data_IF_352388974423
#
_entry.id   IF_352388974423
#
_cell.length_a   1.000
_cell.length_b   1.000
_cell.length_c   1.000
_cell.angle_alpha   90.00
_cell.angle_beta   90.00
_cell.angle_gamma   90.00
#
_symmetry.space_group_name_H-M   'P 1'
#
loop_
_entity.id
_entity.type
_entity.pdbx_description
1 polymer ?
#
# COMPACT_ATOMS: atom_id res chain seq x y z
N UNK A 1 -23.71 -26.34 61.15
CA UNK A 1 -23.41 -27.56 61.22
C UNK A 1 -22.11 -27.99 62.06
N UNK A 2 -22.33 -28.04 63.41
CA UNK A 2 -20.96 -28.67 64.41
C UNK A 2 -20.57 -29.81 63.83
N UNK A 3 -19.58 -29.43 63.81
CA UNK A 3 -17.94 -30.20 63.52
C UNK A 3 -17.65 -31.49 64.91
N UNK A 4 -18.22 -32.62 65.19
CA UNK A 4 -17.63 -33.27 65.82
C UNK A 4 -16.48 -34.31 66.22
N UNK A 5 -15.51 -32.70 67.02
CA UNK A 5 -14.03 -32.74 67.00
C UNK A 5 -13.93 -33.96 68.19
N UNK A 6 -13.27 -34.98 67.55
CA UNK A 6 -12.85 -36.08 68.85
C UNK A 6 -11.88 -35.51 69.66
N UNK A 7 -11.82 -35.63 70.34
CA UNK A 7 -10.76 -34.69 71.06
C UNK A 7 -9.90 -35.69 71.62
N UNK A 8 -8.61 -36.10 71.30
CA UNK A 8 -7.60 -36.83 71.70
C UNK A 8 -7.31 -36.55 73.60
N UNK A 9 -6.98 -37.67 73.97
CA UNK A 9 -6.81 -37.95 75.59
C UNK A 9 -6.06 -36.94 75.91
N UNK A 10 -5.74 -36.47 77.18
CA UNK A 10 -4.91 -34.97 77.55
C UNK A 10 -3.63 -35.76 78.49
N UNK A 11 -3.67 -37.32 77.86
CA UNK A 11 -2.48 -37.44 78.61
C UNK A 11 -1.32 -38.12 78.46
N UNK A 12 -0.61 -37.67 77.01
CA UNK A 12 0.44 -37.64 76.38
C UNK A 12 1.47 -37.11 76.90
N UNK A 13 2.49 -37.47 77.72
CA UNK A 13 3.32 -37.00 77.83
C UNK A 13 4.25 -35.79 77.07
N UNK A 14 4.33 -34.61 77.36
CA UNK A 14 5.01 -33.82 76.26
C UNK A 14 6.22 -33.53 75.36
N UNK A 15 7.12 -34.46 76.03
CA UNK A 15 8.70 -34.79 75.44
C UNK A 15 8.14 -35.52 74.18
N UNK A 16 7.07 -35.63 73.86
CA UNK A 16 6.96 -36.84 72.67
C UNK A 16 5.91 -36.13 71.29
N UNK A 17 5.39 -35.03 71.19
CA UNK A 17 4.20 -34.44 70.97
C UNK A 17 4.99 -33.88 69.84
N UNK A 18 4.49 -34.00 68.47
CA UNK A 18 5.04 -33.56 66.82
C UNK A 18 3.66 -33.58 65.93
N UNK A 19 3.37 -32.22 65.42
CA UNK A 19 2.14 -32.70 64.92
C UNK A 19 1.11 -31.38 65.43
N UNK A 20 -0.13 -31.62 65.12
CA UNK A 20 -1.29 -30.21 65.14
C UNK A 20 -2.06 -31.16 66.51
N UNK A 21 -1.95 -30.17 67.42
CA UNK A 21 -3.26 -30.59 68.80
C UNK A 21 -3.72 -29.01 68.98
N UNK A 22 -5.04 -29.36 69.31
CA UNK A 22 -6.05 -28.84 69.78
C UNK A 22 -6.11 -28.06 71.64
N UNK A 23 -5.44 -27.51 71.88
CA UNK A 23 -5.62 -27.03 73.37
C UNK A 23 -6.50 -25.30 73.46
N UNK A 24 -7.38 -25.56 74.32
CA UNK A 24 -8.52 -24.62 74.40
C UNK A 24 -9.25 -24.13 73.14
N UNK A 25 -9.67 -23.52 73.03
CA UNK A 25 -9.64 -22.33 71.43
C UNK A 25 -8.32 -22.59 70.27
N UNK A 26 -7.41 -22.75 70.93
CA UNK A 26 -6.11 -22.71 69.73
C UNK A 26 -5.85 -24.04 69.43
N UNK A 27 -5.45 -24.29 67.79
CA UNK A 27 -4.31 -25.20 67.33
C UNK A 27 -3.29 -24.91 66.99
N UNK A 28 -2.77 -25.59 67.94
CA UNK A 28 -0.72 -25.42 68.28
C UNK A 28 -0.05 -26.26 67.28
N UNK A 29 1.04 -26.18 66.71
CA UNK A 29 1.90 -27.03 66.17
C UNK A 29 2.94 -27.48 66.84
N UNK A 30 3.32 -28.42 67.33
CA UNK A 30 4.22 -29.19 68.11
C UNK A 30 5.52 -29.63 67.15
N UNK A 31 6.66 -29.62 67.72
CA UNK A 31 7.81 -30.24 67.38
C UNK A 31 9.20 -30.45 68.84
N UNK A 32 8.76 -31.69 69.06
CA UNK A 32 9.27 -32.82 70.16
C UNK A 32 8.90 -32.00 71.01
N UNK A 33 7.62 -32.00 71.51
CA UNK A 33 6.98 -31.50 72.52
C UNK A 33 6.79 -30.21 72.79
N UNK A 34 6.92 -29.56 71.99
CA UNK A 34 7.60 -27.62 72.00
C UNK A 34 6.53 -27.06 71.09
N UNK A 35 5.46 -25.99 71.52
CA UNK A 35 5.18 -25.29 70.15
C UNK A 35 6.41 -24.53 69.78
N UNK A 36 6.15 -25.24 68.20
CA UNK A 36 7.31 -24.81 67.30
C UNK A 36 7.18 -23.24 66.71
N UNK A 37 7.34 -21.94 67.83
CA UNK A 37 6.53 -20.52 67.80
C UNK A 37 7.14 -19.99 66.32
N UNK A 38 8.57 -20.48 65.60
CA UNK A 38 8.83 -20.01 64.72
C UNK A 38 8.38 -20.37 63.43
N UNK A 39 7.61 -21.73 63.18
CA UNK A 39 7.27 -22.46 62.27
C UNK A 39 6.34 -21.45 61.29
N UNK A 40 6.84 -21.41 60.03
CA UNK A 40 5.44 -21.15 59.66
C UNK A 40 5.26 -22.12 57.93
N UNK A 41 4.32 -22.90 58.25
CA UNK A 41 4.62 -24.22 56.86
C UNK A 41 3.08 -24.74 56.95
N UNK A 42 2.84 -25.79 55.94
CA UNK A 42 1.71 -26.71 55.56
C UNK A 42 1.57 -27.83 56.57
N UNK A 43 0.41 -28.43 57.35
CA UNK A 43 0.75 -30.03 58.07
C UNK A 43 -0.56 -30.51 57.58
N UNK A 44 -0.37 -31.59 57.19
CA UNK A 44 -1.60 -32.57 57.22
C UNK A 44 -2.24 -32.69 58.49
N UNK A 45 -3.82 -33.25 58.56
CA UNK A 45 -4.52 -33.65 59.24
C UNK A 45 -5.53 -33.89 58.74
N UNK A 46 -6.29 -34.60 59.59
CA UNK A 46 -7.53 -35.50 59.17
C UNK A 46 -7.78 -34.98 57.40
N UNK A 47 -7.18 -35.53 56.88
CA UNK A 47 -7.05 -34.90 55.46
C UNK A 47 -7.11 -33.91 54.79
N UNK A 48 -6.60 -32.91 55.52
CA UNK A 48 -6.71 -31.55 54.99
C UNK A 48 -5.12 -30.98 54.91
N UNK A 49 -4.86 -30.34 54.30
CA UNK A 49 -3.87 -29.51 54.90
C UNK A 49 -3.66 -28.02 55.10
N UNK A 50 -3.12 -27.81 56.44
CA UNK A 50 -3.48 -26.48 56.93
C UNK A 50 -2.29 -25.73 57.42
N UNK A 51 -2.34 -24.37 57.34
CA UNK A 51 -1.61 -23.69 57.31
C UNK A 51 -1.22 -23.11 58.71
N UNK A 52 -0.12 -23.19 59.03
CA UNK A 52 0.47 -23.17 60.24
C UNK A 52 1.38 -21.69 60.04
N UNK A 53 1.30 -20.77 61.17
CA UNK A 53 1.85 -19.53 60.92
C UNK A 53 2.40 -19.47 62.20
N UNK A 54 3.62 -19.18 62.35
CA UNK A 54 3.73 -19.31 63.98
C UNK A 54 3.58 -19.96 64.80
N UNK A 55 3.77 -21.08 64.41
CA UNK A 55 3.34 -22.73 65.43
C UNK A 55 1.76 -22.76 65.73
N UNK A 56 0.85 -22.26 64.94
CA UNK A 56 -0.45 -21.98 65.68
C UNK A 56 -1.17 -21.94 63.89
N UNK A 57 -2.23 -22.69 63.66
CA UNK A 57 -2.97 -22.77 62.68
C UNK A 57 -3.92 -21.23 62.91
N UNK A 58 -3.55 -20.86 61.23
CA UNK A 58 -4.38 -19.51 60.58
C UNK A 58 -5.46 -19.77 60.01
N UNK A 59 -6.46 -19.80 60.98
CA UNK A 59 -7.80 -19.84 60.15
C UNK A 59 -8.27 -19.32 58.74
N UNK A 60 -7.57 -17.52 58.98
CA UNK A 60 -8.32 -16.52 57.79
C UNK A 60 -7.30 -16.38 57.40
N UNK A 61 -6.57 -17.38 57.23
CA UNK A 61 -5.03 -17.24 56.25
C UNK A 61 -5.37 -16.98 54.66
N UNK A 62 -5.15 -15.89 54.44
CA UNK A 62 -5.32 -16.23 52.48
C UNK A 62 -3.44 -15.48 51.91
N UNK A 63 -3.25 -16.97 51.53
CA UNK A 63 -1.48 -16.18 51.39
C UNK A 63 -1.05 -17.67 50.36
N UNK A 64 0.37 -17.32 50.06
CA UNK A 64 1.16 -18.76 49.28
C UNK A 64 1.92 -19.08 50.39
N UNK A 65 2.13 -20.64 50.37
CA UNK A 65 2.98 -21.26 51.33
C UNK A 65 3.80 -21.96 50.49
N UNK A 66 5.64 -21.91 50.98
CA UNK A 66 6.27 -22.99 50.43
C UNK A 66 6.17 -24.53 51.42
N UNK A 67 5.66 -25.26 50.44
CA UNK A 67 6.06 -26.74 51.02
C UNK A 67 6.61 -27.77 50.05
N UNK A 68 7.61 -28.67 50.15
CA UNK A 68 7.99 -29.26 49.04
C UNK A 68 8.65 -29.32 47.98
N UNK A 69 9.23 -27.99 47.67
CA UNK A 69 9.19 -27.02 46.34
C UNK A 69 8.07 -26.50 45.85
N UNK A 70 7.35 -26.71 46.38
CA UNK A 70 6.11 -25.85 45.74
C UNK A 70 5.48 -24.78 46.36
N UNK A 71 4.73 -23.76 46.00
CA UNK A 71 4.56 -23.02 46.26
C UNK A 71 2.60 -22.96 46.36
N UNK A 72 1.90 -23.47 47.48
CA UNK A 72 0.46 -23.90 47.77
C UNK A 72 0.30 -22.49 48.06
N UNK A 73 -1.44 -22.37 47.57
CA UNK A 73 -2.37 -21.57 47.74
C UNK A 73 -3.14 -21.36 49.05
N UNK A 74 -2.74 -20.83 50.03
CA UNK A 74 -4.08 -20.75 51.27
C UNK A 74 -4.95 -20.47 50.87
N UNK A 75 -6.12 -20.78 51.41
CA UNK A 75 -7.36 -20.21 51.63
C UNK A 75 -8.31 -20.39 52.91
N UNK A 76 -9.06 -19.81 53.77
CA UNK A 76 -9.21 -19.97 54.86
C UNK A 76 -8.31 -20.59 55.94
N UNK A 77 -6.96 -21.04 55.51
CA UNK A 77 -6.37 -20.88 56.41
C UNK A 77 -6.01 -22.98 55.81
N UNK A 78 -6.62 -23.19 55.02
CA UNK A 78 -6.00 -24.58 53.95
C UNK A 78 -5.66 -24.87 52.31
N UNK A 79 -4.90 -25.16 51.97
CA UNK A 79 -4.91 -25.69 51.04
C UNK A 79 -6.21 -25.79 50.59
N UNK A 80 -6.09 -24.48 48.62
CA UNK A 80 -7.27 -24.94 48.07
C UNK A 80 -6.79 -25.18 46.65
N UNK A 81 -7.11 -26.57 46.79
CA UNK A 81 -6.43 -27.17 45.46
C UNK A 81 -7.25 -27.25 44.21
N UNK A 82 -8.16 -26.67 44.42
CA UNK A 82 -8.98 -26.52 43.77
C UNK A 82 -8.83 -24.62 42.62
N UNK A 83 -8.33 -23.81 43.52
CA UNK A 83 -8.39 -22.68 43.12
C UNK A 83 -8.02 -22.63 41.65
N UNK A 84 -8.20 -21.75 40.97
CA UNK A 84 -7.55 -21.09 39.78
C UNK A 84 -7.42 -19.18 39.97
N UNK A 85 -6.80 -18.56 40.25
CA UNK A 85 -7.04 -17.10 41.07
C UNK A 85 -5.46 -16.33 41.18
N UNK A 86 -5.96 -15.33 41.24
CA UNK A 86 -4.74 -14.80 41.59
C UNK A 86 -4.33 -14.39 43.29
N UNK A 87 -2.98 -14.54 43.33
CA UNK A 87 -2.68 -14.75 44.78
C UNK A 87 -1.56 -13.30 45.28
N UNK A 88 -1.48 -12.13 46.61
CA UNK A 88 -0.82 -11.54 46.60
C UNK A 88 0.32 -11.95 47.59
N UNK A 89 1.68 -12.04 47.46
CA UNK A 89 2.55 -12.45 48.13
C UNK A 89 3.81 -11.78 47.83
N UNK A 90 4.96 -11.06 49.26
CA UNK A 90 6.09 -10.07 49.01
C UNK A 90 5.67 -9.19 48.00
N UNK A 91 4.73 -8.41 47.85
CA UNK A 91 4.27 -7.16 47.12
C UNK A 91 4.22 -7.71 45.43
N UNK A 92 4.32 -9.08 44.94
CA UNK A 92 3.99 -9.06 44.04
C UNK A 92 2.50 -9.85 44.23
N UNK A 93 1.57 -9.86 42.75
CA UNK A 93 0.68 -10.82 42.36
C UNK A 93 0.87 -12.13 41.53
N UNK A 94 0.53 -13.09 42.18
CA UNK A 94 1.09 -14.61 41.51
C UNK A 94 -0.18 -15.35 41.20
N UNK A 95 0.02 -15.93 40.01
CA UNK A 95 -1.11 -16.70 39.17
C UNK A 95 -0.97 -18.20 40.10
N UNK A 96 -1.80 -18.61 40.81
CA UNK A 96 -2.11 -20.01 40.77
C UNK A 96 -3.11 -20.40 39.94
N UNK A 97 -2.20 -21.94 39.60
CA UNK A 97 -3.52 -22.83 38.98
C UNK A 97 -3.50 -24.21 39.63
N UNK A 98 -4.64 -24.19 40.23
CA UNK A 98 -5.23 -26.11 40.56
C UNK A 98 -4.34 -25.80 42.00
N UNK A 99 -4.62 -24.55 42.81
CA UNK A 99 -4.10 -24.79 44.42
C UNK A 99 -2.49 -24.28 44.33
N UNK A 100 -1.72 -24.51 43.33
CA UNK A 100 -0.27 -23.83 43.04
C UNK A 100 -0.04 -22.79 42.08
N UNK A 101 0.99 -22.08 42.47
CA UNK A 101 1.51 -21.49 41.43
C UNK A 101 2.32 -21.66 40.36
N UNK A 102 2.00 -21.50 39.48
CA UNK A 102 2.86 -21.73 38.25
C UNK A 102 3.72 -20.36 37.75
N UNK A 103 4.66 -20.82 37.56
CA UNK A 103 5.47 -19.93 37.51
C UNK A 103 5.95 -19.97 35.72
N UNK A 104 5.06 -21.09 35.20
CA UNK A 104 5.33 -20.76 33.62
C UNK A 104 4.28 -20.03 32.78
N UNK A 105 3.29 -19.73 33.36
CA UNK A 105 1.85 -19.44 32.86
C UNK A 105 2.03 -18.11 32.99
N UNK A 106 1.68 -17.83 31.11
CA UNK A 106 1.25 -16.69 30.01
C UNK A 106 0.23 -16.80 29.27
N UNK A 107 -0.96 -15.75 30.28
CA UNK A 107 -2.59 -15.95 30.07
C UNK A 107 -2.92 -14.62 30.89
N UNK A 108 -4.61 -14.85 30.80
CA UNK A 108 -5.39 -13.93 31.48
C UNK A 108 -5.78 -15.07 33.26
N UNK A 109 -6.13 -14.14 33.66
CA UNK A 109 -7.00 -14.41 35.60
C UNK A 109 -7.49 -13.31 35.66
N UNK A 110 -8.82 -14.12 35.71
CA UNK A 110 -9.77 -12.94 35.87
C UNK A 110 -9.64 -12.84 37.70
N UNK A 111 -9.91 -11.43 38.31
CA UNK A 111 -9.74 -11.43 39.78
C UNK A 111 -10.73 -10.02 39.88
N UNK A 112 -10.93 -10.20 41.07
CA UNK A 112 -12.24 -8.85 41.14
C UNK A 112 -12.93 -8.27 40.30
N UNK A 113 -13.71 -9.07 39.12
CA UNK A 113 -14.27 -8.90 38.11
C UNK A 113 -13.31 -8.14 36.86
N UNK A 114 -11.96 -7.88 37.06
CA UNK A 114 -11.29 -7.65 35.87
C UNK A 114 -10.09 -8.79 35.34
N UNK A 115 -9.84 -8.91 34.19
CA UNK A 115 -9.11 -9.60 33.84
C UNK A 115 -7.36 -8.91 33.60
N UNK A 116 -6.49 -9.78 33.87
CA UNK A 116 -5.55 -9.69 34.25
C UNK A 116 -4.37 -10.41 32.79
N UNK A 117 -3.81 -9.57 33.33
CA UNK A 117 -2.66 -10.30 32.28
C UNK A 117 -1.27 -10.76 33.11
N UNK A 118 -1.12 -12.35 32.90
CA UNK A 118 0.00 -13.23 33.56
C UNK A 118 1.30 -13.32 32.52
N UNK A 119 2.09 -13.41 32.93
CA UNK A 119 3.26 -13.47 32.39
C UNK A 119 4.46 -13.96 33.11
N UNK A 120 5.34 -15.37 32.85
CA UNK A 120 5.83 -15.58 33.55
C UNK A 120 5.65 -16.12 35.38
N UNK A 121 4.12 -16.45 35.51
CA UNK A 121 3.57 -16.57 36.80
C UNK A 121 3.33 -15.43 37.40
N UNK A 122 3.20 -14.43 37.16
CA UNK A 122 2.82 -13.33 37.74
C UNK A 122 1.98 -11.88 36.85
N UNK A 123 1.23 -11.47 37.60
CA UNK A 123 0.86 -10.49 37.07
C UNK A 123 1.99 -9.63 36.77
N UNK A 124 1.65 -8.96 35.18
CA UNK A 124 2.55 -7.60 34.27
C UNK A 124 1.93 -6.71 34.16
N UNK A 125 1.83 -5.54 34.76
CA UNK A 125 1.62 -4.26 35.14
C UNK A 125 1.57 -3.31 33.97
N UNK A 126 3.09 -3.69 33.24
CA UNK A 126 3.35 -2.80 32.03
C UNK A 126 3.54 -2.62 31.06
N UNK A 127 2.95 -4.18 31.00
CA UNK A 127 2.83 -4.94 29.08
C UNK A 127 1.86 -4.45 28.37
N UNK A 128 1.82 -3.61 26.85
CA UNK A 128 0.95 -3.56 26.34
C UNK A 128 0.86 -4.67 25.07
N UNK A 129 -0.08 -5.52 24.81
CA UNK A 129 0.32 -6.78 24.10
C UNK A 129 -0.98 -7.38 23.78
N UNK A 130 -0.84 -8.55 23.01
CA UNK A 130 -2.01 -9.22 22.74
C UNK A 130 -1.75 -10.86 23.08
N UNK A 131 -2.61 -11.42 23.97
CA UNK A 131 -2.64 -13.01 24.59
C UNK A 131 -3.79 -14.00 24.52
N UNK A 132 -3.43 -15.07 23.96
CA UNK A 132 -4.43 -16.05 23.19
C UNK A 132 -5.08 -16.36 24.34
N UNK A 133 -5.92 -16.00 24.83
CA UNK A 133 -7.16 -16.99 25.63
C UNK A 133 -8.31 -17.80 25.54
N UNK A 134 -9.36 -19.05 25.68
CA UNK A 134 -10.06 -19.19 24.87
C UNK A 134 -10.56 -19.35 23.56
N UNK A 135 -9.43 -19.54 22.68
CA UNK A 135 -9.70 -18.91 21.21
C UNK A 135 -9.53 -17.48 20.71
N UNK A 136 -9.39 -16.80 21.22
CA UNK A 136 -9.50 -15.99 20.89
C UNK A 136 -8.17 -15.15 21.47
N UNK A 137 -7.55 -13.70 20.20
CA UNK A 137 -6.44 -13.15 21.10
C UNK A 137 -7.22 -11.62 21.88
N UNK A 138 -6.70 -11.55 22.54
CA UNK A 138 -7.32 -10.14 23.71
C UNK A 138 -6.07 -9.60 23.67
N UNK A 139 -6.40 -8.26 23.66
CA UNK A 139 -5.50 -6.94 23.90
C UNK A 139 -5.42 -6.87 25.23
N UNK A 140 -4.23 -6.44 25.90
CA UNK A 140 -3.98 -6.39 27.34
C UNK A 140 -3.26 -4.75 27.15
N UNK A 141 -3.74 -3.76 28.01
CA UNK A 141 -3.38 -2.92 28.12
C UNK A 141 -2.92 -2.50 29.71
N UNK A 142 -1.57 -1.97 30.01
CA UNK A 142 -0.97 -1.76 31.41
C UNK A 142 -1.98 -2.92 32.04
N UNK A 143 -1.36 -4.14 32.16
CA UNK A 143 -1.65 -5.75 32.73
C UNK A 143 -3.04 -5.87 32.65
N UNK A 144 -4.07 -4.94 32.16
CA UNK A 144 -5.60 -5.57 32.39
C UNK A 144 -6.00 -5.72 30.78
N UNK A 145 -6.67 -6.43 30.22
CA UNK A 145 -7.74 -6.90 29.37
C UNK A 145 -8.43 -5.55 29.32
N UNK A 146 -8.76 -4.91 27.73
CA UNK A 146 -9.31 -3.40 27.72
C UNK A 146 -9.93 -4.13 26.51
N UNK A 147 -11.66 -4.41 27.13
CA UNK A 147 -12.55 -4.49 26.18
C UNK A 147 -13.11 -3.62 25.14
N UNK A 148 -12.86 -2.72 25.36
CA UNK A 148 -13.11 -1.08 24.37
C UNK A 148 -12.00 -0.60 23.56
N UNK A 149 -10.94 -1.45 23.77
CA UNK A 149 -10.00 -0.71 22.67
C UNK A 149 -10.32 -0.92 21.44
N UNK A 150 -9.78 -0.25 20.30
CA UNK A 150 -10.07 0.31 19.42
C UNK A 150 -8.97 0.87 18.46
N UNK A 151 -7.24 -0.34 18.36
CA UNK A 151 -5.97 0.26 18.08
C UNK A 151 -4.97 -0.60 17.49
N UNK A 152 -4.06 -0.27 17.48
CA UNK A 152 -2.89 -1.19 17.02
C UNK A 152 -1.99 -1.64 17.70
N UNK A 153 -1.44 -2.80 18.09
CA UNK A 153 -0.79 -3.29 19.13
C UNK A 153 0.46 -4.05 18.12
N UNK A 154 1.60 -4.17 18.60
CA UNK A 154 2.94 -4.85 17.66
C UNK A 154 2.79 -5.96 18.86
N UNK A 155 3.03 -7.21 17.83
CA UNK A 155 3.26 -8.84 18.40
C UNK A 155 3.87 -9.43 17.26
N UNK A 156 4.81 -10.16 18.08
CA UNK A 156 5.47 -10.91 16.65
C UNK A 156 5.37 -10.45 15.43
N UNK A 157 6.61 -8.84 15.59
CA UNK A 157 7.00 -8.28 14.36
C UNK A 157 5.91 -7.37 13.43
N UNK A 158 4.22 -8.05 13.84
CA UNK A 158 3.49 -7.28 13.44
C UNK A 158 2.35 -6.26 13.72
N UNK A 159 1.96 -5.51 12.96
CA UNK A 159 0.68 -4.16 13.61
C UNK A 159 -0.68 -5.34 13.51
N UNK A 160 -0.94 -5.35 14.61
CA UNK A 160 -2.42 -6.09 14.77
C UNK A 160 -3.74 -5.30 14.94
N UNK A 161 -4.80 -5.23 14.40
CA UNK A 161 -5.44 -4.29 14.57
C UNK A 161 -6.41 -4.61 15.86
N UNK A 162 -7.34 -3.86 16.77
CA UNK A 162 -7.47 -4.15 17.65
C UNK A 162 -8.91 -3.61 17.53
N UNK A 163 -9.98 -4.30 17.43
CA UNK A 163 -11.71 -3.54 17.84
C UNK A 163 -12.01 -4.66 18.87
N UNK A 164 -12.99 -4.09 19.68
CA UNK A 164 -13.80 -4.55 21.00
C UNK A 164 -12.65 -5.55 21.61
N UNK A 165 -11.48 -4.57 21.87
CA UNK A 165 -10.29 -5.55 22.92
C UNK A 165 -10.01 -7.00 22.39
N UNK A 166 -9.96 -7.04 21.03
CA UNK A 166 -9.50 -8.31 20.52
C UNK A 166 -8.72 -8.07 19.06
N UNK A 167 -8.19 -8.93 18.93
CA UNK A 167 -7.24 -9.06 17.11
C UNK A 167 -8.83 -8.90 15.91
N UNK A 168 -8.62 -8.05 15.68
CA UNK A 168 -10.20 -8.51 14.49
C UNK A 168 -9.71 -9.15 13.01
N UNK A 169 -9.86 -10.05 12.69
CA UNK A 169 -9.16 -10.62 11.35
C UNK A 169 -9.71 -10.43 10.29
N UNK A 170 -10.93 -10.25 10.37
CA UNK A 170 -12.19 -10.18 9.16
C UNK A 170 -12.13 -8.23 8.59
N UNK A 171 -11.30 -7.23 9.57
CA UNK A 171 -11.99 -6.03 8.96
C UNK A 171 -10.87 -5.50 7.74
N UNK A 172 -10.93 -5.00 6.51
CA UNK A 172 -10.70 -3.91 5.68
C UNK A 172 -11.05 -2.79 6.09
N UNK A 173 -9.89 -1.87 6.84
CA UNK A 173 -10.81 -0.14 6.99
C UNK A 173 -9.43 0.32 7.59
N UNK A 174 -9.39 1.52 8.08
CA UNK A 174 -8.58 2.48 8.34
C UNK A 174 -8.55 2.57 9.48
N UNK A 175 -6.99 3.17 10.09
CA UNK A 175 -7.15 3.75 11.61
C UNK A 175 -6.03 4.40 12.16
N UNK A 176 -6.82 5.51 12.70
CA UNK A 176 -5.53 6.20 12.68
C UNK A 176 -4.88 5.90 14.27
N UNK A 177 -3.57 6.03 14.35
CA UNK A 177 -2.19 4.91 15.70
C UNK A 177 -0.80 6.16 15.06
N UNK A 178 -1.29 7.00 16.57
CA UNK A 178 -0.10 8.02 16.57
C UNK A 178 0.17 9.08 15.87
N UNK A 179 -1.34 9.19 15.13
CA UNK A 179 -1.41 10.76 14.46
C UNK A 179 -1.50 10.17 12.81
N UNK A 180 -0.79 9.08 12.73
CA UNK A 180 -0.98 8.66 11.12
C UNK A 180 -2.45 7.62 11.21
N UNK A 181 -2.49 7.74 9.73
CA UNK A 181 -4.34 6.97 9.19
C UNK A 181 -3.65 5.58 8.50
N UNK A 182 -3.90 4.03 9.05
CA UNK A 182 -2.88 3.09 8.42
C UNK A 182 -4.24 2.59 8.24
N UNK A 183 -4.17 1.53 7.14
CA UNK A 183 -4.45 0.45 6.57
C UNK A 183 -4.35 -0.59 6.67
N UNK A 184 -5.54 -1.28 7.24
CA UNK A 184 -5.82 -2.65 7.73
C UNK A 184 -6.13 -3.61 6.94
N UNK A 185 -6.00 -4.90 6.68
CA UNK A 185 -6.38 -5.79 5.57
C UNK A 185 -6.11 -7.22 6.62
N UNK A 186 -7.25 -7.90 6.66
CA UNK A 186 -7.03 -9.01 7.47
C UNK A 186 -6.39 -9.57 8.92
N UNK A 187 -6.87 -7.86 9.59
CA UNK A 187 -6.50 -8.26 11.20
C UNK A 187 -5.26 -7.11 11.43
N UNK A 188 -4.38 -7.28 10.32
CA UNK A 188 -2.98 -6.19 10.29
C UNK A 188 -2.48 -5.19 9.40
N UNK A 189 -1.69 -4.10 9.61
CA UNK A 189 -1.46 -3.30 8.85
C UNK A 189 -0.49 -3.38 7.61
N UNK A 190 -0.84 -3.47 6.20
CA UNK A 190 -0.75 -3.80 5.31
C UNK A 190 0.40 -2.41 4.58
N UNK A 191 1.57 -2.76 5.15
CA UNK A 191 2.39 -1.76 4.22
C UNK A 191 2.80 -1.57 3.07
N UNK A 192 2.28 -2.76 2.21
CA UNK A 192 2.84 -2.56 0.62
C UNK A 192 1.35 -1.86 0.04
N UNK A 193 0.24 -2.02 0.92
CA UNK A 193 -0.78 -1.66 0.08
C UNK A 193 -0.91 -0.62 -0.64
N UNK A 194 -1.90 -0.27 -1.98
CA UNK A 194 -1.92 0.53 -3.06
C UNK A 194 -2.97 0.59 -3.29
N UNK A 195 -4.17 0.94 -2.87
CA UNK A 195 -5.77 0.82 -2.60
C UNK A 195 -6.36 1.91 -2.71
N UNK A 196 -8.10 1.72 -2.94
CA UNK A 196 -9.24 2.21 -1.95
C UNK A 196 -9.63 1.52 -0.79
N UNK A 197 -9.77 2.40 0.03
CA UNK A 197 -10.15 1.87 1.33
C UNK A 197 -11.95 2.80 1.74
N UNK A 198 -13.07 2.75 1.49
CA UNK A 198 -13.89 3.29 2.05
C UNK A 198 -14.10 2.99 3.96
N UNK A 199 -14.07 4.54 4.57
CA UNK A 199 -14.03 4.34 5.94
C UNK A 199 -15.20 5.59 6.02
N UNK A 200 -15.93 6.12 6.69
CA UNK A 200 -17.26 6.50 7.19
C UNK A 200 -17.58 7.47 5.79
N UNK A 201 -18.18 6.54 4.99
CA UNK A 201 -19.22 7.06 3.70
C UNK A 201 -18.01 7.63 2.61
N UNK A 202 -16.26 7.61 2.76
CA UNK A 202 -15.73 8.43 1.78
C UNK A 202 -14.62 7.36 1.42
N UNK A 203 -14.11 7.33 0.43
CA UNK A 203 -13.22 5.90 -0.54
C UNK A 203 -12.08 7.22 -0.45
N UNK A 204 -10.74 6.45 0.36
CA UNK A 204 -9.73 6.76 0.82
C UNK A 204 -8.78 6.54 0.19
N UNK A 205 -7.52 6.91 -0.43
CA UNK A 205 -6.65 6.71 -1.36
C UNK A 205 -5.23 6.22 -0.30
N UNK A 206 -5.02 4.68 -0.32
CA UNK A 206 -3.80 4.25 0.41
C UNK A 206 -2.89 3.86 -0.43
N UNK A 207 -1.58 4.70 0.27
CA UNK A 207 -0.20 4.72 -0.38
C UNK A 207 0.95 4.04 0.51
N UNK A 208 1.48 3.04 0.33
CA UNK A 208 2.17 2.06 1.49
C UNK A 208 1.92 2.29 2.98
N UNK A 209 0.61 1.51 3.04
CA UNK A 209 0.22 0.86 4.24
C UNK A 209 -0.99 2.35 4.91
N UNK A 210 -0.71 3.24 4.12
CA UNK A 210 -1.17 4.72 4.97
C UNK A 210 -2.38 5.58 4.22
N UNK A 211 -3.24 6.12 4.83
CA UNK A 211 -3.60 7.40 3.32
C UNK A 211 -2.53 8.34 3.50
N UNK A 212 -2.85 8.57 1.77
CA UNK A 212 -1.62 9.31 1.32
C UNK A 212 -2.44 10.85 1.19
N UNK A 213 -2.40 11.66 1.43
CA UNK A 213 -2.87 13.16 0.74
C UNK A 213 -2.57 14.20 0.08
N UNK A 214 -1.25 13.35 -0.26
CA UNK A 214 -0.81 14.33 -1.51
C UNK A 214 -1.41 14.25 -3.02
N UNK A 215 -1.06 14.94 -3.79
CA UNK A 215 -1.19 15.85 -5.20
C UNK A 215 -2.12 14.52 -5.97
N UNK A 216 -3.30 15.10 -7.00
CA UNK A 216 -4.27 14.07 -7.63
C UNK A 216 -3.52 13.42 -8.20
N UNK A 217 -3.80 12.34 -8.13
CA UNK A 217 -3.48 10.96 -8.96
C UNK A 217 -4.23 10.02 -9.28
N UNK A 218 -3.85 8.69 -9.81
CA UNK A 218 -4.71 7.24 -10.55
C UNK A 218 -4.54 6.61 -9.24
N UNK A 219 -5.90 5.57 -9.31
CA UNK A 219 -5.75 4.91 -8.33
C UNK A 219 -6.64 3.48 -8.96
N UNK A 220 -6.11 2.19 -9.50
CA UNK A 220 -7.16 1.94 -9.32
C UNK A 220 -7.53 0.40 -8.32
N UNK A 221 -8.77 0.02 -8.76
CA UNK A 221 -9.71 -0.46 -7.43
C UNK A 221 -10.37 -1.03 -8.35
N UNK A 222 -10.66 -2.66 -8.17
CA UNK A 222 -11.50 -3.63 -9.05
C UNK A 222 -11.33 -3.22 -10.57
N UNK A 223 -12.52 -3.02 -11.44
CA UNK A 223 -12.13 -2.96 -12.68
C UNK A 223 -11.74 -1.46 -13.23
N UNK A 224 -12.52 -0.29 -12.05
CA UNK A 224 -11.88 1.07 -12.48
C UNK A 224 -10.69 1.57 -12.09
N UNK A 225 -10.38 3.10 -12.76
CA UNK A 225 -9.55 3.88 -12.32
C UNK A 225 -9.87 5.29 -11.53
N UNK A 226 -9.86 5.49 -10.28
CA UNK A 226 -10.50 6.42 -10.24
C UNK A 226 -9.30 7.68 -10.04
N UNK A 227 -9.71 8.98 -10.00
CA UNK A 227 -8.79 9.76 -9.44
C UNK A 227 -9.05 9.98 -8.77
N UNK A 228 -8.07 10.82 -7.34
CA UNK A 228 -8.02 10.94 -5.90
C UNK A 228 -7.41 12.21 -6.20
N UNK A 229 -7.81 13.01 -5.06
CA UNK A 229 -7.45 14.06 -4.69
C UNK A 229 -7.19 14.38 -2.90
N UNK A 230 -6.15 14.89 -2.61
CA UNK A 230 -5.95 15.12 -1.03
C UNK A 230 -6.70 13.81 -0.29
N UNK A 231 -6.21 12.98 -0.65
CA UNK A 231 -6.38 11.64 -0.20
C UNK A 231 -7.90 10.76 -0.08
N UNK A 232 -8.86 11.37 -1.14
CA UNK A 232 -9.89 11.04 -0.95
C UNK A 232 -10.28 10.59 -2.97
N UNK A 233 -11.21 9.92 -3.34
CA UNK A 233 -11.66 10.01 -4.35
C UNK A 233 -12.52 11.53 -4.72
N UNK A 234 -12.27 11.61 -6.12
CA UNK A 234 -12.63 13.33 -6.43
C UNK A 234 -13.88 12.97 -7.44
N UNK A 235 -14.73 13.14 -6.57
CA UNK A 235 -16.43 12.61 -7.34
C UNK A 235 -17.01 13.27 -8.02
N UNK A 236 -16.72 14.60 -7.86
CA UNK A 236 -17.13 15.97 -8.42
C UNK A 236 -15.97 16.40 -9.69
N UNK A 237 -14.84 15.88 -9.75
CA UNK A 237 -13.59 16.14 -10.75
C UNK A 237 -14.17 15.73 -12.25
N UNK A 238 -14.28 16.53 -13.02
CA UNK A 238 -14.34 16.05 -15.01
C UNK A 238 -13.13 16.90 -15.29
N UNK A 239 -12.07 16.60 -16.19
CA UNK A 239 -11.27 16.76 -16.36
C UNK A 239 -9.78 16.11 -16.89
N UNK A 240 -8.69 16.38 -16.76
CA UNK A 240 -7.71 15.42 -17.10
C UNK A 240 -6.44 15.44 -15.90
N UNK A 241 -6.35 14.30 -15.71
CA UNK A 241 -5.24 13.62 -14.27
C UNK A 241 -4.45 12.82 -14.84
N UNK A 242 -3.16 13.73 -14.36
CA UNK A 242 -1.68 12.78 -15.17
C UNK A 242 -1.52 11.82 -14.05
N UNK A 243 -0.70 10.74 -14.70
CA UNK A 243 -0.43 9.47 -13.98
C UNK A 243 0.56 8.61 -14.75
N UNK A 244 1.82 8.31 -14.00
CA UNK A 244 2.85 7.80 -14.78
C UNK A 244 3.76 8.61 -15.75
N UNK A 245 3.19 9.67 -15.87
CA UNK A 245 3.93 10.21 -17.53
C UNK A 245 2.57 10.42 -18.29
N UNK A 246 1.27 9.98 -18.22
CA UNK A 246 0.37 9.67 -19.06
C UNK A 246 -1.28 10.92 -18.58
N UNK A 247 -1.78 11.07 -19.36
CA UNK A 247 -2.97 12.52 -19.47
C UNK A 247 -4.46 11.54 -19.41
N UNK A 248 -4.75 11.14 -18.75
CA UNK A 248 -5.94 10.38 -18.54
C UNK A 248 -6.73 11.46 -18.56
N UNK A 249 -8.21 11.34 -19.17
CA UNK A 249 -9.60 11.96 -19.15
C UNK A 249 -10.31 11.45 -17.98
N UNK A 250 -11.05 12.50 -17.37
CA UNK A 250 -11.65 12.33 -15.75
C UNK A 250 -13.02 12.69 -16.11
N UNK A 251 -14.16 11.56 -16.17
CA UNK A 251 -15.34 12.20 -15.82
C UNK A 251 -16.02 11.15 -14.42
N UNK A 252 -16.53 12.73 -13.54
CA UNK A 252 -17.18 11.90 -12.08
C UNK A 252 -16.00 11.33 -11.18
N UNK A 253 -14.68 11.92 -11.48
CA UNK A 253 -13.73 11.01 -10.43
C UNK A 253 -13.50 10.00 -11.08
N UNK A 254 -13.98 9.44 -12.25
CA UNK A 254 -13.86 7.92 -12.82
C UNK A 254 -12.68 8.07 -14.03
N UNK A 255 -11.79 7.06 -14.63
CA UNK A 255 -11.07 7.85 -15.85
C UNK A 255 -12.15 7.07 -16.96
N UNK A 256 -12.21 8.43 -17.75
CA UNK A 256 -13.29 7.71 -18.81
C UNK A 256 -12.52 7.19 -20.13
N UNK A 257 -12.63 5.70 -19.92
CA UNK A 257 -11.91 5.26 -20.98
C UNK A 257 -13.07 5.25 -22.73
N UNK A 258 -14.41 5.79 -22.43
CA UNK A 258 -15.68 5.43 -22.92
C UNK A 258 -15.42 6.50 -23.91
N UNK A 259 -14.86 7.37 -23.72
CA UNK A 259 -14.93 8.80 -25.12
C UNK A 259 -13.97 8.48 -25.95
N UNK A 260 -13.46 7.12 -26.21
CA UNK A 260 -12.06 7.20 -27.03
C UNK A 260 -11.34 6.19 -26.64
N UNK A 261 -11.65 5.35 -25.32
CA UNK A 261 -10.94 4.04 -25.46
C UNK A 261 -11.54 2.88 -24.97
N UNK A 262 -12.16 2.13 -26.18
CA UNK A 262 -12.09 0.91 -26.22
C UNK A 262 -10.78 0.03 -26.26
N UNK A 263 -11.29 -1.66 -25.59
CA UNK A 263 -10.29 -2.35 -25.49
C UNK A 263 -9.67 -2.71 -26.73
N UNK A 264 -8.71 -1.76 -27.25
CA UNK A 264 -7.90 -2.21 -28.33
C UNK A 264 -7.48 -3.36 -28.60
N UNK A 265 -7.49 -4.62 -27.97
CA UNK A 265 -7.19 -5.50 -27.64
C UNK A 265 -6.64 -6.80 -28.87
N UNK A 266 -7.81 -6.23 -30.12
CA UNK A 266 -8.10 -7.03 -30.67
C UNK A 266 -7.14 -7.21 -32.23
N UNK A 267 -6.13 -5.89 -32.86
CA UNK A 267 -5.81 -5.64 -33.63
C UNK A 267 -4.11 -4.97 -33.50
N UNK A 268 -4.34 -4.13 -32.81
CA UNK A 268 -2.64 -3.25 -32.52
C UNK A 268 -2.01 -4.33 -31.40
N UNK A 269 -2.32 -5.34 -30.49
CA UNK A 269 -1.92 -6.38 -29.49
C UNK A 269 -0.78 -7.51 -30.80
N UNK A 270 -1.94 -7.73 -32.20
CA UNK A 270 -0.94 -8.56 -32.42
C UNK A 270 0.14 -8.37 -33.69
N UNK A 271 -0.13 -6.76 -33.68
CA UNK A 271 1.46 -5.59 -34.40
C UNK A 271 2.84 -6.39 -33.77
N UNK A 272 4.12 -6.38 -35.08
CA UNK A 272 5.00 -6.66 -34.73
C UNK A 272 5.91 -5.20 -33.80
N UNK A 273 5.62 -4.50 -34.43
CA UNK A 273 5.70 -3.08 -33.37
C UNK A 273 5.29 -2.82 -31.97
N UNK A 274 4.58 -3.46 -31.80
CA UNK A 274 3.49 -3.70 -30.18
C UNK A 274 4.27 -4.29 -29.24
N UNK A 275 5.39 -5.14 -29.83
CA UNK A 275 5.99 -6.42 -28.82
C UNK A 275 6.91 -5.25 -28.02
N UNK A 276 7.52 -4.70 -28.57
CA UNK A 276 8.47 -3.66 -28.09
C UNK A 276 8.72 -2.45 -27.73
N UNK A 277 6.96 -2.18 -28.04
CA UNK A 277 7.00 -0.49 -27.19
C UNK A 277 5.52 -0.43 -26.50
N UNK A 278 5.50 0.16 -25.58
CA UNK A 278 4.34 1.15 -24.75
C UNK A 278 3.33 1.61 -25.68
N UNK A 279 3.37 2.13 -26.14
CA UNK A 279 2.75 3.25 -27.18
C UNK A 279 2.87 3.24 -28.29
N UNK A 280 1.65 3.16 -28.86
CA UNK A 280 2.09 3.21 -30.81
C UNK A 280 0.85 4.91 -31.16
N UNK A 281 1.27 5.61 -31.90
CA UNK A 281 0.03 6.63 -32.44
C UNK A 281 -0.08 5.66 -34.34
N UNK A 282 -1.00 5.46 -33.97
CA UNK A 282 -1.32 4.91 -35.79
C UNK A 282 -2.05 5.94 -36.33
N UNK A 283 -1.56 6.40 -38.03
CA UNK A 283 -2.00 6.76 -38.83
C UNK A 283 -2.31 5.56 -39.89
N UNK A 284 -3.55 6.25 -40.67
CA UNK A 284 -4.38 5.42 -41.03
C UNK A 284 -4.91 5.98 -42.23
N UNK A 285 -4.19 6.02 -43.09
CA UNK A 285 -4.95 6.88 -44.15
C UNK A 285 -5.39 6.30 -45.02
N UNK A 286 -7.29 6.59 -45.80
CA UNK A 286 -8.14 6.55 -45.99
C UNK A 286 -7.47 5.17 -47.57
N UNK A 287 -6.32 5.73 -48.44
CA UNK A 287 -5.68 5.15 -49.51
C UNK A 287 -3.96 6.09 -49.54
N UNK A 288 -3.74 5.73 -50.49
CA UNK A 288 -2.35 6.12 -50.78
C UNK A 288 -2.61 7.62 -50.79
N UNK A 289 -3.35 8.07 -51.78
CA UNK A 289 -3.43 9.55 -52.64
C UNK A 289 -4.91 10.54 -50.95
N UNK A 290 -4.87 9.62 -50.70
CA UNK A 290 -5.90 10.39 -49.51
C UNK A 290 -4.82 11.77 -48.86
N UNK A 291 -5.25 12.70 -48.66
CA UNK A 291 -5.19 13.66 -47.31
C UNK A 291 -5.42 13.46 -46.08
N UNK A 292 -6.84 12.56 -45.59
CA UNK A 292 -7.63 12.61 -44.35
C UNK A 292 -6.88 11.29 -44.10
N UNK A 293 -7.01 11.16 -42.64
CA UNK A 293 -6.21 9.83 -41.89
C UNK A 293 -6.77 9.67 -40.62
N UNK A 294 -7.14 8.63 -40.55
CA UNK A 294 -7.61 7.99 -39.18
C UNK A 294 -5.98 8.08 -38.49
N UNK A 295 -6.43 8.90 -37.23
CA UNK A 295 -5.24 9.10 -36.37
C UNK A 295 -5.44 8.67 -34.43
N UNK A 296 -5.03 7.77 -34.10
CA UNK A 296 -5.32 6.65 -32.83
C UNK A 296 -4.02 7.01 -32.16
N UNK A 297 -4.18 6.72 -30.70
CA UNK A 297 -3.37 6.59 -30.17
C UNK A 297 -3.27 5.39 -28.66
N UNK A 298 -2.61 4.26 -28.64
CA UNK A 298 -2.72 3.34 -28.11
C UNK A 298 -1.54 3.14 -27.27
N UNK A 299 -2.10 2.86 -26.03
CA UNK A 299 -1.27 2.39 -24.46
C UNK A 299 -1.60 1.27 -24.26
N UNK A 300 -0.17 0.27 -23.77
CA UNK A 300 -0.22 -0.87 -22.87
C UNK A 300 -0.70 -0.52 -21.30
N UNK A 301 -1.09 -1.18 -20.83
CA UNK A 301 -0.99 -1.44 -19.24
C UNK A 301 0.02 -2.39 -18.91
N UNK A 302 0.21 -2.14 -17.07
CA UNK A 302 1.30 -3.40 -17.07
C UNK A 302 0.60 -4.37 -16.78
N UNK A 303 -0.55 -4.97 -16.99
CA UNK A 303 -0.73 -5.98 -17.52
C UNK A 303 -0.76 -6.86 -18.54
N UNK A 304 -0.36 -5.69 -19.78
CA UNK A 304 -0.36 -6.20 -20.88
C UNK A 304 -1.46 -6.05 -21.93
N UNK A 305 -2.03 -5.29 -21.25
CA UNK A 305 -3.49 -4.82 -22.08
C UNK A 305 -3.46 -3.75 -22.58
N UNK A 306 -3.80 -3.60 -24.69
CA UNK A 306 -3.97 -2.49 -25.16
C UNK A 306 -5.01 -1.88 -24.95
N UNK A 307 -5.05 -0.36 -25.25
CA UNK A 307 -5.92 0.27 -24.67
C UNK A 307 -5.67 1.69 -25.79
N UNK A 308 -6.97 2.09 -26.71
CA UNK A 308 -7.15 3.04 -27.55
C UNK A 308 -7.37 4.47 -26.78
N UNK A 309 -6.60 5.72 -26.38
CA UNK A 309 -6.41 6.60 -25.48
C UNK A 309 -7.34 7.60 -26.40
N UNK A 310 -7.70 7.28 -27.75
CA UNK A 310 -8.17 8.14 -28.78
C UNK A 310 -8.34 7.87 -30.39
N UNK A 311 -9.25 8.23 -30.77
CA UNK A 311 -9.60 7.97 -32.32
C UNK A 311 -9.97 9.53 -32.61
N UNK A 312 -9.18 10.05 -33.94
CA UNK A 312 -9.71 11.12 -34.59
C UNK A 312 -9.23 11.64 -35.68
N UNK A 313 -9.80 12.21 -36.71
CA UNK A 313 -9.35 12.70 -37.94
C UNK A 313 -7.95 13.78 -37.82
N UNK A 314 -7.37 13.12 -38.76
CA UNK A 314 -5.82 14.07 -38.86
C UNK A 314 -5.82 13.89 -40.62
N UNK A 315 -4.47 14.46 -40.48
CA UNK A 315 -3.97 14.75 -42.17
C UNK A 315 -2.50 14.68 -42.68
N UNK A 316 -2.47 13.92 -43.28
CA UNK A 316 -1.02 13.70 -44.33
C UNK A 316 -0.84 14.84 -45.20
N UNK A 317 0.40 14.26 -46.04
CA UNK A 317 0.81 15.38 -46.72
C UNK A 317 -0.09 15.70 -47.94
N UNK A 318 -0.33 17.00 -48.36
CA UNK A 318 -1.16 17.16 -49.72
C UNK A 318 -1.52 15.99 -50.95
N UNK A 319 -0.28 15.40 -51.04
CA UNK A 319 0.09 14.27 -52.43
C UNK A 319 -0.32 13.12 -51.46
N UNK A 320 -0.89 12.68 -50.52
CA UNK A 320 -0.99 11.61 -49.99
C UNK A 320 0.12 11.09 -48.98
N UNK A 321 0.02 9.75 -49.09
CA UNK A 321 1.98 8.58 -48.52
C UNK A 321 2.57 8.34 -49.21
N UNK A 322 3.27 7.26 -49.07
CA UNK A 322 4.69 7.26 -49.38
C UNK A 322 5.30 8.12 -50.37
N UNK A 323 6.14 8.64 -48.84
CA UNK A 323 7.34 9.63 -49.79
C UNK A 323 8.32 9.20 -50.38
N UNK A 324 9.03 9.31 -51.28
CA UNK A 324 9.86 8.97 -52.04
C UNK A 324 11.46 10.25 -52.20
N UNK A 325 11.02 11.56 -52.22
CA UNK A 325 11.88 12.71 -52.14
C UNK A 325 11.67 14.04 -51.70
N UNK A 326 12.86 14.45 -51.68
CA UNK A 326 12.19 16.00 -51.01
C UNK A 326 10.79 17.06 -51.49
N UNK A 327 10.36 17.22 -51.14
CA UNK A 327 9.76 18.56 -51.52
C UNK A 327 8.06 17.75 -52.38
N UNK A 328 7.98 16.24 -52.15
CA UNK A 328 7.33 15.36 -53.32
C UNK A 328 5.54 15.75 -52.43
N UNK A 329 5.99 16.25 -51.45
CA UNK A 329 4.52 16.99 -50.32
C UNK A 329 3.68 15.13 -49.85
N UNK A 330 4.50 14.29 -49.71
CA UNK A 330 3.57 12.96 -49.01
C UNK A 330 4.64 13.16 -47.89
N UNK A 331 3.46 12.18 -47.20
CA UNK A 331 4.01 11.69 -45.80
C UNK A 331 4.37 10.27 -46.32
N UNK A 332 6.12 9.77 -45.14
CA UNK A 332 6.06 8.52 -45.28
C UNK A 332 5.90 7.56 -44.64
N UNK A 333 5.43 6.15 -45.38
CA UNK A 333 5.06 4.86 -44.38
C UNK A 333 5.93 4.25 -44.44
N UNK A 334 5.82 3.46 -43.38
CA UNK A 334 6.80 2.92 -42.05
C UNK A 334 6.60 3.06 -40.43
N UNK A 335 6.83 2.87 -39.43
CA UNK A 335 7.43 2.85 -38.28
C UNK A 335 8.35 3.77 -38.55
N UNK A 336 8.24 5.02 -37.07
CA UNK A 336 9.12 5.55 -36.50
C UNK A 336 9.22 5.31 -35.26
N UNK A 337 10.53 6.10 -34.57
CA UNK A 337 10.49 6.65 -33.47
C UNK A 337 10.31 8.48 -33.40
N UNK A 338 10.49 8.61 -32.09
CA UNK A 338 10.73 10.53 -31.83
C UNK A 338 11.77 10.33 -31.37
N UNK A 339 12.47 11.48 -32.23
CA UNK A 339 13.83 12.17 -31.79
C UNK A 339 13.85 12.54 -30.94
N UNK A 340 12.83 14.01 -30.77
CA UNK A 340 12.77 14.74 -29.57
C UNK A 340 11.27 15.49 -29.70
N UNK A 341 11.14 16.57 -28.89
CA UNK A 341 9.89 17.38 -28.92
C UNK A 341 10.55 18.98 -29.35
N UNK A 342 10.00 19.44 -29.62
CA UNK A 342 10.10 21.29 -29.76
C UNK A 342 8.82 21.99 -30.17
N UNK A 343 8.80 23.25 -30.04
CA UNK A 343 8.18 23.98 -30.27
C UNK A 343 7.58 25.24 -29.76
N UNK A 344 6.94 26.55 -30.11
CA UNK A 344 6.64 27.67 -30.10
C UNK A 344 6.36 27.98 -28.69
N UNK A 345 5.50 27.02 -28.06
CA UNK A 345 4.86 27.13 -26.39
C UNK A 345 6.05 26.02 -25.31
N UNK A 346 5.85 26.69 -24.22
CA UNK A 346 6.81 26.16 -23.28
C UNK A 346 6.74 24.63 -22.92
N UNK A 347 7.40 23.52 -22.90
CA UNK A 347 6.99 22.55 -22.17
C UNK A 347 6.13 22.31 -21.45
N UNK A 348 5.10 21.56 -22.27
CA UNK A 348 4.17 21.09 -21.76
C UNK A 348 3.94 19.68 -20.49
N UNK A 349 4.94 19.39 -19.98
CA UNK A 349 5.42 18.35 -19.32
C UNK A 349 5.95 16.73 -20.32
N UNK A 350 6.68 17.44 -21.14
CA UNK A 350 7.26 16.33 -22.48
C UNK A 350 8.64 15.45 -21.70
N UNK A 351 8.32 13.77 -22.18
CA UNK A 351 9.27 12.84 -21.44
C UNK A 351 10.25 13.11 -22.08
N UNK A 352 9.82 13.22 -23.59
CA UNK A 352 11.62 13.35 -24.26
C UNK A 352 11.96 14.80 -24.16
N UNK A 353 13.14 15.07 -24.78
CA UNK A 353 14.13 15.78 -24.57
C UNK A 353 12.90 16.81 -25.29
N UNK A 354 12.94 17.92 -24.80
CA UNK A 354 11.93 18.78 -25.42
C UNK A 354 13.05 20.50 -25.53
N UNK A 355 12.43 20.76 -26.72
CA UNK A 355 13.41 22.46 -27.21
C UNK A 355 12.12 23.23 -27.58
N UNK A 356 12.09 24.65 -26.16
CA UNK A 356 11.11 25.75 -26.59
C UNK A 356 11.99 26.51 -27.28
N UNK A 357 11.45 27.19 -28.68
CA UNK A 357 12.17 27.70 -30.07
C UNK A 357 11.57 29.22 -29.49
N UNK A 358 12.51 29.87 -29.90
CA UNK A 358 12.59 31.23 -30.55
C UNK A 358 13.10 31.42 -31.78
N UNK A 359 12.90 32.68 -32.15
CA UNK A 359 13.05 32.67 -33.76
C UNK A 359 14.59 32.46 -34.30
N UNK A 360 15.19 31.81 -33.15
CA UNK A 360 16.58 31.38 -34.21
C UNK A 360 16.52 30.11 -34.40
N UNK A 361 15.76 29.39 -34.27
CA UNK A 361 15.72 28.05 -34.14
C UNK A 361 15.11 27.69 -35.88
N UNK A 362 15.40 26.70 -36.29
CA UNK A 362 15.61 26.70 -38.07
C UNK A 362 15.78 25.20 -38.06
N UNK A 363 14.44 24.30 -39.24
CA UNK A 363 14.27 23.18 -39.31
C UNK A 363 15.16 22.91 -40.65
N UNK A 364 16.63 22.64 -40.97
CA UNK A 364 17.37 22.96 -42.02
C UNK A 364 16.47 21.73 -43.03
N UNK A 365 15.83 22.05 -44.50
CA UNK A 365 15.45 21.37 -45.21
C UNK A 365 16.52 21.37 -46.62
N UNK A 366 17.40 22.08 -46.65
CA UNK A 366 18.22 22.32 -47.82
C UNK A 366 19.37 21.14 -47.67
N UNK A 367 19.41 20.85 -49.30
CA UNK A 367 19.90 19.25 -49.34
C UNK A 367 21.83 19.54 -49.00
N UNK A 368 22.19 20.62 -49.71
CA UNK A 368 23.36 21.12 -49.91
C UNK A 368 24.16 21.04 -48.34
N UNK A 369 23.43 22.01 -47.27
CA UNK A 369 23.84 22.57 -46.06
C UNK A 369 24.51 21.00 -44.79
N UNK A 370 25.60 21.43 -44.12
CA UNK A 370 25.66 20.09 -43.07
C UNK A 370 24.84 19.79 -42.23
N UNK A 371 23.83 20.53 -41.87
CA UNK A 371 22.60 20.89 -41.09
C UNK A 371 21.31 20.07 -41.84
N UNK A 372 21.38 19.64 -42.83
CA UNK A 372 20.48 19.19 -43.30
C UNK A 372 19.51 17.75 -42.73
N UNK A 373 18.12 18.10 -42.38
CA UNK A 373 17.50 17.21 -41.67
C UNK A 373 17.80 17.75 -39.98
N UNK A 374 18.14 18.54 -39.63
CA UNK A 374 18.34 18.61 -38.25
C UNK A 374 17.76 20.30 -37.53
N UNK A 375 17.23 19.68 -36.52
CA UNK A 375 16.82 21.31 -36.09
C UNK A 375 18.22 21.87 -35.40
N UNK A 376 17.88 23.48 -35.44
CA UNK A 376 19.47 24.18 -34.95
C UNK A 376 19.44 25.72 -34.74
N UNK A 377 20.01 26.23 -33.98
CA UNK A 377 19.69 27.62 -33.94
C UNK A 377 20.70 28.16 -34.10
N UNK A 378 21.01 29.50 -34.83
CA UNK A 378 21.96 30.39 -35.58
C UNK A 378 22.07 31.48 -34.25
N UNK A 379 21.91 31.53 -33.47
CA UNK A 379 22.27 31.77 -32.11
C UNK A 379 24.05 30.91 -31.52
N UNK A 380 24.20 29.47 -32.21
CA UNK A 380 24.96 28.69 -31.86
C UNK A 380 25.87 28.13 -32.99
N UNK A 381 24.93 27.98 -34.08
CA UNK A 381 25.93 27.63 -35.50
C UNK A 381 26.06 28.91 -36.49
N UNK A 382 27.12 28.83 -37.54
CA UNK A 382 27.15 29.64 -38.59
C UNK A 382 26.05 29.42 -39.74
N UNK A 383 25.09 30.17 -40.37
CA UNK A 383 23.89 29.62 -41.04
C UNK A 383 25.44 29.25 -42.23
N UNK A 384 24.96 28.00 -42.97
CA UNK A 384 25.15 27.53 -44.60
C UNK A 384 24.02 27.36 -45.44
N UNK A 385 22.58 27.30 -45.01
CA UNK A 385 21.72 26.64 -45.27
C UNK A 385 21.06 28.01 -45.94
N UNK A 386 20.43 27.81 -47.49
CA UNK A 386 19.16 28.14 -48.08
C UNK A 386 17.93 28.33 -48.23
N UNK A 387 17.66 26.97 -47.49
CA UNK A 387 16.07 26.65 -47.08
C UNK A 387 16.10 26.32 -45.70
N UNK A 388 14.82 26.51 -45.00
CA UNK A 388 14.73 26.07 -43.53
C UNK A 388 13.34 26.28 -43.14
N UNK A 389 12.65 25.59 -42.67
CA UNK A 389 11.77 26.22 -41.56
C UNK A 389 11.93 26.90 -40.42
N UNK A 390 11.42 28.05 -40.27
CA UNK A 390 11.57 28.87 -39.19
C UNK A 390 10.80 28.15 -38.31
N UNK A 391 10.93 27.68 -36.80
CA UNK A 391 10.01 27.03 -36.21
C UNK A 391 8.77 28.36 -35.46
N UNK A 392 9.19 29.10 -35.24
CA UNK A 392 8.83 30.80 -34.82
C UNK A 392 7.90 30.88 -36.03
N UNK A 393 8.11 31.14 -37.03
CA UNK A 393 7.04 31.57 -38.13
C UNK A 393 6.06 30.53 -38.75
N UNK A 394 6.04 29.57 -38.68
CA UNK A 394 5.29 28.99 -39.07
C UNK A 394 3.79 29.25 -37.82
N UNK A 395 4.02 29.62 -36.76
CA UNK A 395 2.80 29.74 -35.54
C UNK A 395 2.30 28.71 -35.03
N UNK A 396 0.93 28.65 -34.85
CA UNK A 396 0.42 28.28 -33.80
C UNK A 396 0.64 26.12 -34.32
N UNK A 397 0.85 25.99 -35.66
CA UNK A 397 1.07 24.41 -36.12
C UNK A 397 2.07 23.93 -35.50
N UNK A 398 2.69 24.89 -35.20
CA UNK A 398 4.40 24.17 -34.48
C UNK A 398 4.27 24.74 -32.96
N UNK A 399 3.41 24.73 -32.27
CA UNK A 399 2.87 25.18 -30.82
C UNK A 399 3.52 23.92 -29.97
N UNK A 400 3.33 22.45 -30.93
CA UNK A 400 3.95 21.69 -30.30
C UNK A 400 4.50 20.48 -31.23
N UNK A 401 5.36 19.77 -31.31
CA UNK A 401 6.11 19.24 -32.38
C UNK A 401 7.24 18.15 -31.78
N UNK A 402 6.42 17.05 -32.30
CA UNK A 402 7.29 15.54 -32.74
C UNK A 402 8.09 15.18 -33.71
N UNK A 403 9.33 15.10 -33.71
CA UNK A 403 10.15 14.85 -35.20
C UNK A 403 10.19 13.32 -34.92
N UNK A 404 9.81 12.82 -36.04
CA UNK A 404 10.38 11.52 -36.82
C UNK A 404 11.50 11.16 -37.41
N UNK A 405 11.82 9.98 -36.38
CA UNK A 405 13.16 9.48 -37.12
C UNK A 405 13.42 9.37 -38.49
N UNK A 406 12.67 9.71 -39.38
CA UNK A 406 12.60 9.77 -40.63
C UNK A 406 14.07 10.16 -41.24
N UNK A 407 14.52 9.79 -42.44
CA UNK A 407 15.72 9.80 -42.91
C UNK A 407 16.89 10.73 -41.80
N UNK A 408 16.78 9.71 -40.82
CA UNK A 408 18.03 10.09 -39.36
C UNK A 408 19.43 10.35 -40.06
N UNK A 409 19.92 9.21 -41.29
CA UNK A 409 20.76 8.97 -41.47
C UNK A 409 21.03 10.58 -42.49
N UNK A 410 19.69 11.30 -42.45
CA UNK A 410 20.47 12.64 -43.27
C UNK A 410 20.76 12.62 -44.59
N UNK A 411 20.29 11.71 -45.82
CA UNK A 411 20.90 11.43 -47.13
C UNK A 411 20.02 12.82 -47.46
N UNK A 412 20.66 12.88 -48.86
CA UNK A 412 20.39 14.72 -49.39
C UNK A 412 19.51 14.23 -50.37
N UNK A 413 18.11 15.07 -50.22
CA UNK A 413 17.09 14.68 -51.57
C UNK A 413 16.12 13.44 -51.26
N UNK A 414 16.48 12.84 -49.91
CA UNK A 414 15.45 11.74 -49.07
C UNK A 414 14.29 12.16 -48.47
N UNK A 415 13.99 13.37 -48.34
CA UNK A 415 13.40 13.61 -47.55
C UNK A 415 13.81 14.15 -46.35
N UNK A 416 13.27 15.50 -45.75
CA UNK A 416 13.24 16.03 -44.44
C UNK A 416 12.14 16.83 -43.77
N UNK A 417 12.09 17.18 -42.48
CA UNK A 417 11.16 17.73 -41.43
C UNK A 417 9.91 17.06 -41.42
N UNK A 418 10.15 15.69 -41.02
CA UNK A 418 8.83 14.68 -41.23
C UNK A 418 8.69 15.08 -39.94
N UNK A 419 7.29 15.70 -39.28
CA UNK A 419 6.98 15.70 -38.04
C UNK A 419 5.11 15.02 -37.69
N UNK A 420 5.04 14.61 -36.70
CA UNK A 420 3.56 14.79 -35.83
C UNK A 420 3.32 16.71 -34.93
N UNK A 421 2.54 17.09 -35.76
CA UNK A 421 2.59 18.57 -35.75
C UNK A 421 0.67 19.34 -35.07
N UNK A 422 0.42 20.16 -34.55
CA UNK A 422 -1.07 19.95 -34.31
C UNK A 422 -1.13 21.25 -35.77
N UNK A 423 -2.54 20.69 -35.63
CA UNK A 423 -3.22 21.11 -37.49
C UNK A 423 -4.49 20.89 -37.62
N UNK A 424 -5.44 20.67 -38.50
CA UNK A 424 -6.68 20.59 -38.87
C UNK A 424 -6.17 20.33 -40.55
N UNK A 425 -5.32 20.72 -41.01
CA UNK A 425 -5.39 20.68 -42.51
C UNK A 425 -4.28 19.71 -43.33
N UNK A 426 -4.33 19.40 -44.39
CA UNK A 426 -3.39 18.58 -44.94
C UNK A 426 -1.88 19.61 -44.91
N UNK A 427 -0.90 18.59 -44.78
CA UNK A 427 0.43 19.25 -44.81
C UNK A 427 1.74 19.25 -45.88
N UNK A 428 2.78 19.50 -46.29
CA UNK A 428 3.82 19.30 -46.99
C UNK A 428 4.25 17.68 -46.38
N UNK A 429 4.26 17.43 -46.04
CA UNK A 429 4.77 15.66 -45.66
C UNK A 429 4.43 15.08 -44.45
N UNK A 430 4.63 16.39 -43.20
CA UNK A 430 3.55 15.74 -41.80
C UNK A 430 2.57 14.94 -41.74
N UNK A 431 2.19 14.82 -40.64
CA UNK A 431 1.15 14.72 -40.21
C UNK A 431 0.52 15.12 -39.18
N UNK A 432 -0.77 15.90 -39.35
CA UNK A 432 -1.52 16.97 -37.87
C UNK A 432 -2.56 16.17 -37.96
N UNK A 433 -2.64 17.06 -36.09
CA UNK A 433 -3.69 16.73 -35.54
C UNK A 433 -4.52 17.69 -34.74
N UNK A 434 -5.57 18.19 -33.90
CA UNK A 434 -5.85 19.53 -33.28
C UNK A 434 -4.73 19.60 -32.30
N UNK A 435 -4.44 20.91 -31.76
CA UNK A 435 -4.12 21.03 -31.24
C UNK A 435 -4.07 19.91 -29.14
N UNK A 436 -5.32 20.39 -28.86
CA UNK A 436 -5.92 19.63 -27.80
C UNK A 436 -5.23 18.24 -27.73
N UNK A 437 -5.26 17.39 -28.92
CA UNK A 437 -4.71 15.59 -28.44
C UNK A 437 -3.12 16.04 -29.24
N UNK A 438 -2.44 16.99 -29.91
CA UNK A 438 -1.12 16.84 -30.26
C UNK A 438 -0.50 17.45 -28.30
N UNK A 439 -0.92 18.42 -27.94
CA UNK A 439 -0.25 18.84 -26.36
C UNK A 439 -0.36 17.61 -25.69
N UNK A 440 -1.83 16.38 -25.96
CA UNK A 440 -1.64 15.22 -25.00
C UNK A 440 -0.73 13.91 -25.38
N UNK A 441 -0.41 14.18 -26.88
CA UNK A 441 0.39 13.08 -26.93
C UNK A 441 1.81 13.25 -26.59
N UNK A 442 2.58 14.42 -26.46
CA UNK A 442 3.72 15.10 -26.52
C UNK A 442 3.73 14.88 -24.92
N UNK A 443 2.85 15.17 -24.25
CA UNK A 443 3.04 14.41 -23.07
C UNK A 443 3.69 13.52 -22.83
N UNK A 444 2.78 11.94 -23.33
CA UNK A 444 2.18 10.98 -23.25
C UNK A 444 3.75 10.13 -24.10
N UNK A 445 4.29 10.78 -24.94
CA UNK A 445 5.47 9.85 -25.74
C UNK A 445 6.85 9.76 -25.03
N UNK A 446 7.22 8.48 -24.99
CA UNK A 446 8.34 8.29 -24.92
C UNK A 446 9.48 7.67 -25.42
N UNK A 447 10.59 6.91 -25.22
CA UNK A 447 11.49 6.48 -26.20
C UNK A 447 11.42 4.98 -26.58
N UNK A 448 9.99 4.36 -26.21
CA UNK A 448 9.26 3.39 -25.99
C UNK A 448 7.70 3.61 -27.08
N UNK A 449 7.59 4.39 -27.44
CA UNK A 449 6.68 5.24 -28.31
C UNK A 449 6.94 5.11 -29.86
N UNK A 450 6.03 4.55 -30.50
CA UNK A 450 6.25 4.43 -31.90
C UNK A 450 5.00 4.73 -32.68
N UNK A 451 5.57 5.87 -34.24
CA UNK A 451 4.38 6.24 -34.84
C UNK A 451 4.51 5.25 -36.02
N UNK A 452 3.44 4.77 -36.34
CA UNK A 452 3.12 3.77 -37.57
C UNK A 452 2.18 4.71 -38.43
N UNK A 453 2.98 4.71 -39.83
CA UNK A 453 1.93 5.45 -41.12
C UNK A 453 1.62 4.25 -42.39
N UNK A 454 0.45 4.18 -42.59
CA UNK A 454 0.26 3.71 -43.81
C UNK A 454 -1.07 3.74 -44.12
N UNK A 455 -1.69 2.99 -45.29
CA UNK A 455 -3.07 2.79 -45.74
C UNK A 455 -3.61 2.26 -44.59
N UNK A 456 -4.94 2.07 -44.48
CA UNK A 456 -6.01 1.24 -43.78
C UNK A 456 -5.98 -0.40 -44.02
N UNK A 457 -5.46 -0.33 -45.65
CA UNK A 457 -5.36 -1.68 -46.04
C UNK A 457 -4.07 -2.47 -45.57
N UNK A 458 -2.87 -1.38 -45.49
CA UNK A 458 -1.58 -2.44 -45.16
C UNK A 458 -1.16 -1.61 -43.41
N UNK A 459 -1.89 -0.96 -42.54
CA UNK A 459 -1.42 -1.05 -41.39
C UNK A 459 -1.45 -1.88 -40.67
N UNK A 460 -2.01 -2.55 -41.16
CA UNK A 460 -2.11 -4.16 -40.05
C UNK A 460 -0.89 -5.16 -40.47
N UNK A 461 -0.01 -4.38 -40.41
CA UNK A 461 1.33 -6.06 -41.42
C UNK A 461 2.38 -5.00 -40.43
N UNK A 462 2.46 -4.25 -39.76
CA UNK A 462 3.69 -3.49 -38.87
C UNK A 462 3.80 -4.16 -37.82
#
# INVERSE_FOLDING_TARGET
MLICLVIPDESADAAGKTGLYHEGNVWNYYENGEIASDVTTLVKYNGSWWYVNQGRIDFSAKTLCKYNGSWWYVNQGRIDFSATTLCKYNGSWWYVNQGRVDFSATTLCKYNGKWFYVSGGRVNFSDTTVVKYNGSWWYVHSGCVDFCARTLCRYNGLWWYISGGRIDFSDTTVIKYNGIWWYVKGGYVDFSARTLCKYNGTWWFIKDGRINFDTRTLVKYGANWFCVNNGSVDWGYSGNCGYKGYTYSINNGIVDFGRGVSKSNDWVSGLDVAKNNDKLIIVAAEGITSVDADVSMHQRDEDGNWYEMFSISGHVGYNGIVKSHEGDGKTPTGAYKFMNAFGNLPDPGCRLKYIHCDSSYDWVDDSDSVYYNKLVSSKYVRKDWSSAENISSIGDRYNYVLALDYNKERIPGAGSAIFLHCGTNKTSGCVSIPDKYMRWVVQSVDENSTIVIDSKNKIRNY
#
